data_IF_249398864118
#
_entry.id   IF_249398864118
#
_cell.length_a   1.000
_cell.length_b   1.000
_cell.length_c   1.000
_cell.angle_alpha   90.00
_cell.angle_beta   90.00
_cell.angle_gamma   90.00
#
_symmetry.space_group_name_H-M   'P 1'
#
loop_
_entity.id
_entity.type
_entity.pdbx_description
1 polymer ?
#
# COMPACT_ATOMS: atom_id res chain seq x y z
N UNK A 1 -33.77 -12.31 0.40
CA UNK A 1 -32.88 -13.62 -0.59
C UNK A 1 -31.03 -12.80 -0.10
N UNK A 2 -30.77 -13.06 1.26
CA UNK A 2 -29.45 -12.80 1.77
C UNK A 2 -28.60 -13.62 0.53
N UNK A 3 -27.92 -12.87 -0.13
CA UNK A 3 -26.60 -12.92 -0.62
C UNK A 3 -25.34 -13.40 0.39
N UNK A 4 -24.99 -14.33 0.50
CA UNK A 4 -23.50 -14.87 1.31
C UNK A 4 -22.88 -13.91 1.16
N UNK A 5 -21.88 -13.75 2.67
CA UNK A 5 -21.02 -12.49 2.68
C UNK A 5 -20.15 -12.97 1.50
N UNK A 6 -19.12 -12.75 1.10
CA UNK A 6 -18.19 -12.97 0.38
C UNK A 6 -16.65 -13.22 1.17
N UNK A 7 -16.33 -14.53 0.68
CA UNK A 7 -15.11 -15.23 1.36
C UNK A 7 -14.15 -14.75 1.19
N UNK A 8 -13.53 -13.77 0.66
CA UNK A 8 -12.56 -12.57 0.37
C UNK A 8 -13.21 -11.52 -0.39
N UNK A 9 -12.45 -10.32 0.10
CA UNK A 9 -13.11 -9.49 -0.54
C UNK A 9 -11.49 -8.87 -1.17
N UNK A 10 -11.21 -8.13 -2.56
CA UNK A 10 -10.05 -7.62 -2.60
C UNK A 10 -10.38 -6.35 -3.13
N UNK A 11 -10.04 -5.61 -2.61
CA UNK A 11 -10.39 -3.72 -3.03
C UNK A 11 -8.99 -3.18 -3.63
N UNK A 12 -9.11 -2.30 -4.71
CA UNK A 12 -7.69 -1.70 -5.20
C UNK A 12 -8.06 -0.64 -6.51
N UNK A 13 -7.23 -0.70 -6.87
CA UNK A 13 -7.92 0.86 -8.55
C UNK A 13 -7.51 -0.11 -9.51
N UNK A 14 -8.09 0.33 -10.87
CA UNK A 14 -7.40 -0.54 -11.95
C UNK A 14 -6.66 0.23 -12.88
N UNK A 15 -5.48 -0.36 -12.80
CA UNK A 15 -4.39 0.41 -13.32
C UNK A 15 -4.13 0.51 -14.89
N UNK A 16 -5.31 -0.96 -15.47
CA UNK A 16 -5.45 -0.62 -17.19
C UNK A 16 -6.81 -1.60 -17.35
N UNK A 17 -7.06 -0.93 -18.53
CA UNK A 17 -8.43 -1.73 -19.38
C UNK A 17 -8.16 -1.52 -20.22
N UNK A 18 -8.61 -2.76 -21.00
CA UNK A 18 -8.06 -3.03 -22.20
C UNK A 18 -9.73 -3.81 -22.62
N UNK A 19 -9.98 -3.53 -23.89
CA UNK A 19 -11.51 -4.13 -24.35
C UNK A 19 -10.40 -5.09 -25.74
N UNK A 20 -10.63 -6.57 -25.11
CA UNK A 20 -9.96 -7.52 -26.57
C UNK A 20 -10.49 -7.93 -27.50
N UNK A 21 -11.65 -8.37 -27.29
CA UNK A 21 -12.96 -8.78 -28.21
C UNK A 21 -14.09 -8.28 -28.00
N UNK A 22 -14.84 -8.39 -29.50
CA UNK A 22 -16.19 -7.82 -29.25
C UNK A 22 -16.84 -9.15 -30.12
N UNK A 23 -18.01 -9.65 -29.77
CA UNK A 23 -18.85 -10.81 -30.58
C UNK A 23 -19.87 -10.19 -30.40
N UNK A 24 -21.40 -10.78 -31.25
CA UNK A 24 -22.90 -10.60 -31.34
C UNK A 24 -23.26 -11.07 -29.64
N UNK A 25 -22.23 -11.86 -29.04
CA UNK A 25 -23.16 -12.34 -27.80
C UNK A 25 -22.39 -11.73 -26.24
N UNK A 26 -21.01 -11.36 -26.78
CA UNK A 26 -20.12 -10.96 -25.46
C UNK A 26 -19.18 -10.45 -25.47
N UNK A 27 -18.40 -9.37 -24.73
CA UNK A 27 -17.03 -8.65 -24.76
C UNK A 27 -16.45 -9.09 -24.07
N UNK A 28 -14.95 -9.17 -24.32
CA UNK A 28 -14.15 -9.44 -23.33
C UNK A 28 -13.12 -9.01 -22.90
N UNK A 29 -12.96 -8.14 -21.93
CA UNK A 29 -11.99 -7.26 -20.96
C UNK A 29 -11.23 -7.83 -20.29
N UNK A 30 -10.40 -6.85 -20.11
CA UNK A 30 -8.65 -7.24 -19.51
C UNK A 30 -8.70 -6.20 -18.21
N UNK A 31 -8.54 -6.58 -17.11
CA UNK A 31 -8.29 -5.09 -16.16
C UNK A 31 -7.39 -5.78 -15.14
N UNK A 32 -6.44 -4.73 -15.31
CA UNK A 32 -5.43 -5.00 -14.31
C UNK A 32 -5.50 -4.05 -12.91
N UNK A 33 -5.62 -4.87 -11.64
CA UNK A 33 -5.97 -4.42 -10.71
C UNK A 33 -4.94 -4.23 -9.73
N UNK A 34 -4.23 -2.99 -9.17
CA UNK A 34 -3.40 -3.39 -8.27
C UNK A 34 -3.79 -2.29 -7.00
N UNK A 35 -3.08 -2.41 -5.47
CA UNK A 35 -3.49 -1.86 -4.54
C UNK A 35 -2.64 -0.07 -4.42
N UNK A 36 -4.36 0.71 -4.01
CA UNK A 36 -3.59 2.06 -3.95
C UNK A 36 -2.42 3.16 -4.02
N UNK A 37 -1.51 2.39 -3.02
CA UNK A 37 -0.49 2.47 -3.08
C UNK A 37 0.42 2.82 -4.31
N UNK A 38 0.48 1.99 -5.21
CA UNK A 38 0.67 2.15 -7.11
C UNK A 38 0.46 2.90 -7.75
N UNK A 39 -0.62 4.09 -7.10
CA UNK A 39 -0.60 5.31 -7.72
C UNK A 39 0.40 6.58 -7.76
N UNK A 40 1.55 5.75 -6.69
CA UNK A 40 2.40 6.55 -6.35
C UNK A 40 3.32 6.57 -7.37
N UNK A 41 3.13 5.71 -7.82
CA UNK A 41 4.63 5.50 -8.55
C UNK A 41 4.48 6.66 -9.97
N UNK A 42 3.36 7.18 -10.66
CA UNK A 42 3.00 8.02 -11.30
C UNK A 42 3.58 9.92 -10.48
N UNK A 43 3.46 10.01 -9.72
CA UNK A 43 4.06 11.32 -9.42
C UNK A 43 5.77 11.24 -9.05
N UNK A 44 6.74 12.33 -9.92
CA UNK A 44 7.38 12.65 -9.76
C UNK A 44 8.16 13.81 -8.40
N UNK A 45 8.67 13.54 -7.53
CA UNK A 45 8.64 15.10 -7.03
C UNK A 45 10.12 15.38 -6.27
N UNK A 46 10.69 16.18 -5.74
CA UNK A 46 11.84 16.61 -5.03
C UNK A 46 11.41 17.32 -3.56
N UNK A 47 11.59 16.58 -2.37
CA UNK A 47 11.48 17.47 -1.46
C UNK A 47 12.22 16.94 0.01
N UNK A 48 12.64 17.76 0.81
CA UNK A 48 13.24 17.60 2.19
C UNK A 48 12.38 17.79 3.32
N UNK A 49 12.95 16.46 3.90
CA UNK A 49 12.51 16.47 5.32
C UNK A 49 13.58 16.15 6.27
N UNK A 50 13.03 16.89 7.49
CA UNK A 50 14.11 17.23 8.53
C UNK A 50 13.56 16.62 10.05
N UNK A 51 14.65 16.44 10.67
CA UNK A 51 14.44 16.07 11.74
C UNK A 51 13.29 14.76 12.24
N UNK A 52 13.00 13.72 11.40
CA UNK A 52 11.92 13.01 11.45
C UNK A 52 12.90 11.55 11.12
N UNK A 53 11.89 10.82 11.80
CA UNK A 53 12.34 9.28 11.86
C UNK A 53 11.46 9.03 10.65
N UNK A 54 12.16 7.61 9.97
CA UNK A 54 11.91 7.17 8.64
C UNK A 54 10.07 6.62 8.73
N UNK A 55 9.96 6.16 9.30
CA UNK A 55 8.04 5.78 9.69
C UNK A 55 8.06 7.12 9.68
N UNK A 56 7.75 8.19 10.57
CA UNK A 56 7.35 9.72 10.37
C UNK A 56 7.39 10.20 8.98
N UNK A 57 8.13 10.28 7.83
CA UNK A 57 8.83 11.08 6.65
C UNK A 57 7.35 9.76 5.55
N UNK A 58 7.58 8.42 5.64
CA UNK A 58 7.00 7.59 5.28
C UNK A 58 5.44 8.26 4.87
N UNK A 59 4.48 8.25 6.95
CA UNK A 59 3.57 8.63 6.87
C UNK A 59 3.13 10.77 6.53
N UNK A 60 4.06 10.54 6.48
CA UNK A 60 4.16 12.21 6.14
C UNK A 60 3.62 12.39 4.69
N UNK A 61 4.71 11.37 3.73
CA UNK A 61 4.51 11.56 2.00
C UNK A 61 3.03 10.72 2.14
N UNK A 62 2.47 9.95 2.51
CA UNK A 62 1.04 9.04 2.09
C UNK A 62 0.05 10.07 2.94
N UNK A 63 0.45 10.59 4.08
CA UNK A 63 -0.71 11.79 4.45
C UNK A 63 -0.87 12.96 3.19
N UNK A 64 0.21 13.75 2.30
CA UNK A 64 0.50 14.32 1.86
C UNK A 64 -0.42 13.87 -0.01
N UNK A 65 -0.46 12.48 0.36
CA UNK A 65 -1.34 12.26 -0.82
C UNK A 65 -2.82 11.73 -0.37
N UNK A 66 -3.23 12.18 0.49
CA UNK A 66 -4.69 11.82 0.91
C UNK A 66 -5.05 10.61 1.25
N UNK A 67 -3.57 9.56 1.94
CA UNK A 67 -3.65 8.58 2.60
C UNK A 67 -3.91 9.35 3.85
N UNK A 68 -5.33 8.77 4.78
CA UNK A 68 -5.92 8.91 6.28
C UNK A 68 -5.08 7.88 7.12
N UNK A 69 -5.31 7.96 8.81
CA UNK A 69 -4.75 6.90 9.44
C UNK A 69 -5.54 5.20 9.23
N UNK A 70 -6.41 5.68 9.08
CA UNK A 70 -6.70 4.26 8.84
C UNK A 70 -6.78 3.51 7.15
N UNK A 71 -6.07 4.18 6.80
CA UNK A 71 -5.19 3.37 5.30
C UNK A 71 -3.94 3.14 5.72
N UNK A 72 -3.50 2.90 6.16
CA UNK A 72 -1.85 2.28 6.80
C UNK A 72 -1.53 2.23 8.25
N UNK A 73 -0.76 1.15 8.77
CA UNK A 73 -0.67 0.95 9.72
C UNK A 73 1.31 0.30 9.91
N UNK A 74 1.66 1.18 11.14
CA UNK A 74 3.11 0.71 11.14
C UNK A 74 3.09 -0.38 12.57
N UNK A 75 3.86 -1.48 12.59
CA UNK A 75 3.89 -2.18 13.30
C UNK A 75 5.50 -2.09 13.62
N UNK A 76 6.05 -1.52 14.77
CA UNK A 76 7.06 -1.70 14.87
C UNK A 76 7.71 -2.10 16.17
N UNK A 77 8.58 -2.79 15.94
CA UNK A 77 9.25 -3.68 16.91
C UNK A 77 10.79 -3.10 17.91
N UNK A 78 11.02 -1.97 16.88
CA UNK A 78 11.86 -1.16 17.69
C UNK A 78 11.63 0.48 17.21
N UNK A 79 12.39 1.52 18.37
CA UNK A 79 12.36 2.97 17.66
C UNK A 79 13.76 3.16 16.64
N UNK A 80 12.78 3.96 15.60
CA UNK A 80 13.62 4.30 14.58
C UNK A 80 14.54 6.07 15.29
N UNK A 81 15.53 5.79 14.78
CA UNK A 81 16.25 7.39 14.91
C UNK A 81 15.79 8.34 14.27
N UNK A 82 16.07 9.74 15.04
CA UNK A 82 15.46 10.94 14.09
C UNK A 82 16.70 11.14 13.21
N UNK A 83 15.93 11.36 11.74
CA UNK A 83 17.59 11.80 10.38
C UNK A 83 17.03 13.32 10.80
N UNK A 84 18.41 14.01 10.36
CA UNK A 84 18.59 15.33 10.51
C UNK A 84 18.12 16.04 9.21
N UNK A 85 18.53 15.22 7.81
CA UNK A 85 18.02 15.52 6.63
C UNK A 85 18.05 13.93 5.61
N UNK A 86 16.69 13.97 5.41
CA UNK A 86 16.38 12.76 4.45
C UNK A 86 15.74 13.70 3.15
N UNK A 87 16.38 13.92 1.94
CA UNK A 87 15.98 14.11 0.82
C UNK A 87 14.99 13.07 -0.15
N UNK A 88 14.10 13.32 -0.80
CA UNK A 88 13.23 12.67 -1.89
C UNK A 88 13.69 13.73 -2.99
N UNK A 89 14.39 13.15 -4.01
CA UNK A 89 15.32 13.79 -5.04
C UNK A 89 15.15 13.17 -6.40
N UNK A 90 14.20 13.92 -7.07
CA UNK A 90 13.49 13.81 -8.94
C UNK A 90 13.19 11.87 -8.31
N UNK A 91 12.42 11.54 -7.66
CA UNK A 91 12.07 10.18 -7.83
C UNK A 91 10.49 10.10 -7.30
N UNK A 92 9.79 9.07 -7.39
CA UNK A 92 8.90 9.00 -7.71
C UNK A 92 7.97 8.77 -6.34
N UNK A 93 7.04 8.99 -5.23
CA UNK A 93 6.81 8.90 -3.83
C UNK A 93 6.34 7.43 -3.58
N UNK A 94 6.55 6.50 -4.87
CA UNK A 94 6.34 4.82 -4.63
C UNK A 94 7.93 4.62 -4.29
N UNK A 95 9.02 4.92 -5.07
CA UNK A 95 10.23 5.07 -5.41
C UNK A 95 10.98 5.24 -4.52
N UNK A 96 10.50 6.43 -3.09
CA UNK A 96 11.10 6.98 -1.98
C UNK A 96 10.30 5.74 -0.92
N UNK A 97 9.39 5.57 -1.17
CA UNK A 97 8.87 4.86 0.21
C UNK A 97 9.77 3.40 0.22
N UNK A 98 9.79 2.59 -0.80
CA UNK A 98 10.24 1.78 -1.32
C UNK A 98 11.83 1.41 -0.55
N UNK A 99 12.91 2.66 -0.85
CA UNK A 99 14.35 2.97 -0.57
C UNK A 99 14.43 3.13 0.75
N UNK A 100 13.42 4.23 0.92
CA UNK A 100 13.55 4.25 2.73
C UNK A 100 12.86 2.56 3.72
N UNK A 101 12.27 1.98 2.99
CA UNK A 101 11.86 0.70 3.56
C UNK A 101 13.10 -0.13 3.45
N UNK A 102 13.29 -0.02 2.15
CA UNK A 102 14.48 -1.08 1.80
C UNK A 102 16.04 -0.76 3.11
N UNK A 103 16.05 0.68 3.09
CA UNK A 103 17.31 1.11 3.78
C UNK A 103 17.46 0.59 5.67
N UNK A 104 16.02 0.26 5.72
CA UNK A 104 15.80 0.18 7.54
C UNK A 104 15.40 -1.27 7.97
N UNK A 105 14.76 -1.98 6.42
CA UNK A 105 15.00 -3.74 6.64
C UNK A 105 13.28 -3.72 7.18
N UNK A 106 12.23 -2.62 6.69
CA UNK A 106 11.05 -2.67 6.99
C UNK A 106 10.64 -3.00 5.37
N UNK A 107 9.48 -3.95 6.06
CA UNK A 107 9.06 -4.76 4.64
C UNK A 107 7.04 -4.04 4.96
N UNK A 108 6.13 -3.96 3.82
CA UNK A 108 4.95 -3.74 4.10
C UNK A 108 3.94 -4.72 3.33
N UNK A 109 2.92 -4.99 3.44
CA UNK A 109 1.78 -6.18 2.82
C UNK A 109 0.22 -4.74 2.65
N UNK A 110 -0.43 -5.35 1.52
CA UNK A 110 -1.84 -5.26 2.01
C UNK A 110 -2.86 -6.07 2.48
N UNK A 111 -3.40 -5.39 3.35
CA UNK A 111 -4.83 -5.54 4.18
C UNK A 111 -5.84 -5.83 3.28
N UNK A 112 -6.57 -6.75 3.28
CA UNK A 112 -8.27 -6.08 2.92
C UNK A 112 -9.10 -5.84 3.66
N UNK A 113 -9.84 -5.04 4.01
CA UNK A 113 -11.02 -5.06 4.80
C UNK A 113 -12.28 -4.96 3.95
N UNK A 114 -12.92 -5.98 5.16
CA UNK A 114 -14.22 -5.92 4.26
C UNK A 114 -15.15 -4.79 4.18
N UNK A 115 -14.97 -4.12 4.81
CA UNK A 115 -15.71 -2.79 5.09
C UNK A 115 -15.02 -1.56 4.71
N UNK A 116 -13.90 -1.00 4.58
CA UNK A 116 -13.21 -0.16 4.40
C UNK A 116 -11.62 -0.60 2.84
N UNK A 117 -11.21 0.36 2.61
CA UNK A 117 -10.18 0.11 1.36
C UNK A 117 -9.36 -0.32 1.94
N UNK A 118 -8.39 -1.24 1.05
CA UNK A 118 -6.93 -1.57 1.48
C UNK A 118 -6.42 -1.21 2.19
N UNK A 119 -5.69 -1.53 3.25
CA UNK A 119 -4.45 -1.14 4.23
C UNK A 119 -3.70 -1.63 3.88
N UNK A 120 -2.59 -0.42 4.05
CA UNK A 120 -0.67 -0.68 3.59
C UNK A 120 -0.31 -0.70 5.40
N UNK A 121 0.11 -1.97 5.79
CA UNK A 121 1.02 -2.33 6.95
C UNK A 121 2.01 -2.36 6.43
N UNK A 122 3.28 -1.80 7.73
CA UNK A 122 4.23 -1.64 7.88
C UNK A 122 4.61 -2.18 8.67
N UNK A 123 6.02 -3.23 8.53
CA UNK A 123 6.42 -3.72 9.98
C UNK A 123 7.69 -4.18 9.66
N UNK A 124 8.71 -4.43 10.71
CA UNK A 124 9.72 -4.57 10.99
C UNK A 124 10.31 -5.81 11.27
N UNK A 125 9.77 -6.54 12.20
CA UNK A 125 9.98 -7.82 12.59
C UNK A 125 9.55 -9.58 12.03
N UNK A 126 9.54 -10.22 11.76
CA UNK A 126 9.08 -11.01 11.39
C UNK A 126 7.62 -11.91 12.06
N UNK A 127 7.26 -11.73 13.44
CA UNK A 127 6.62 -11.20 14.22
C UNK A 127 5.15 -10.86 13.59
N UNK A 128 5.25 -9.58 13.06
CA UNK A 128 4.40 -8.71 12.45
C UNK A 128 3.79 -9.62 11.05
N UNK A 129 4.21 -10.31 10.70
CA UNK A 129 4.22 -11.30 9.41
C UNK A 129 3.09 -12.45 9.89
N UNK A 130 2.92 -12.57 10.99
CA UNK A 130 2.23 -13.79 11.22
C UNK A 130 0.36 -13.07 10.95
N UNK A 131 -0.01 -13.65 10.37
CA UNK A 131 -1.49 -14.08 9.77
C UNK A 131 -2.04 -15.00 10.60
N UNK A 132 -2.95 -14.51 11.46
CA UNK A 132 -4.02 -15.42 11.84
C UNK A 132 -4.44 -16.94 11.22
N UNK A 133 -4.19 -17.92 11.09
CA UNK A 133 -4.27 -19.18 10.85
C UNK A 133 -5.71 -19.67 10.57
N UNK A 134 -6.59 -18.72 10.76
CA UNK A 134 -7.61 -19.28 10.92
C UNK A 134 -7.79 -19.34 8.76
N UNK A 135 -8.40 -20.93 8.76
CA UNK A 135 -8.26 -20.74 7.25
C UNK A 135 -10.24 -20.54 6.83
N UNK A 136 -10.06 -19.93 5.37
CA UNK A 136 -11.34 -19.37 5.09
C UNK A 136 -12.65 -20.32 5.23
N UNK A 137 -12.62 -21.39 5.82
CA UNK A 137 -13.39 -22.63 5.69
C UNK A 137 -12.59 -23.33 6.83
N UNK A 138 -13.91 -24.14 7.31
CA UNK A 138 -14.76 -24.99 8.58
C UNK A 138 -13.34 -26.36 8.43
#
# INVERSE_FOLDING_TARGET
MYAPEPLKLWNGIITSCEKLSVSNDETLYRLIMAPRLAALAHHRASRLFQNQSVPDIIAAVLKHRGFSGVDFRFNQSRSYGVREYVTQYQESDLDFICRLCEEEGIWFVFEQSGQHRDVVVFGDAPAHYLRDKVPPYP
#
